data_IF_458250678308
#
_entry.id   IF_458250678308
#
_cell.length_a   1.000
_cell.length_b   1.000
_cell.length_c   1.000
_cell.angle_alpha   90.00
_cell.angle_beta   90.00
_cell.angle_gamma   90.00
#
_symmetry.space_group_name_H-M   'P 1'
#
loop_
_entity.id
_entity.type
_entity.pdbx_description
1 polymer ?
#
# COMPACT_ATOMS: atom_id res chain seq x y z
N UNK A 1 -44.01 44.51 -21.38
CA UNK A 1 -42.83 43.02 -21.21
C UNK A 1 -42.54 42.17 -20.46
N UNK A 2 -42.75 41.17 -19.78
CA UNK A 2 -43.15 40.61 -18.52
C UNK A 2 -41.17 40.00 -18.66
N UNK A 3 -40.44 40.43 -17.90
CA UNK A 3 -39.31 40.05 -17.26
C UNK A 3 -39.37 38.80 -16.59
N UNK A 4 -38.17 37.93 -16.64
CA UNK A 4 -38.16 36.97 -15.64
C UNK A 4 -38.79 37.20 -14.09
N UNK A 5 -39.68 36.46 -13.87
CA UNK A 5 -39.72 36.27 -12.52
C UNK A 5 -38.32 36.22 -11.70
N UNK A 6 -38.45 36.60 -10.24
CA UNK A 6 -37.05 36.77 -9.76
C UNK A 6 -37.13 35.35 -9.00
N UNK A 7 -38.14 34.55 -8.49
CA UNK A 7 -37.85 32.94 -8.79
C UNK A 7 -37.21 32.34 -9.93
N UNK A 8 -37.45 32.59 -11.31
CA UNK A 8 -36.45 31.73 -11.80
C UNK A 8 -34.96 32.33 -12.34
N UNK A 9 -34.84 33.28 -11.74
CA UNK A 9 -33.46 33.89 -11.87
C UNK A 9 -32.91 33.03 -11.05
N UNK A 10 -33.26 33.00 -9.38
CA UNK A 10 -32.63 32.22 -8.74
C UNK A 10 -32.90 30.53 -9.12
N UNK A 11 -33.97 30.69 -9.50
CA UNK A 11 -33.60 28.64 -10.18
C UNK A 11 -32.65 28.93 -11.23
N UNK A 12 -32.06 29.47 -11.93
CA UNK A 12 -31.32 29.48 -13.15
C UNK A 12 -29.90 29.54 -12.90
N UNK A 13 -29.61 30.77 -11.52
CA UNK A 13 -28.39 30.82 -10.75
C UNK A 13 -28.19 29.52 -9.45
N UNK A 14 -29.09 28.50 -9.15
CA UNK A 14 -28.89 27.97 -8.54
C UNK A 14 -28.59 26.39 -9.29
N UNK A 15 -28.62 26.21 -10.57
CA UNK A 15 -28.60 25.31 -11.69
C UNK A 15 -27.04 25.47 -12.32
N UNK A 16 -26.95 26.71 -11.96
CA UNK A 16 -25.28 27.20 -12.72
C UNK A 16 -24.38 27.14 -12.07
N UNK A 17 -24.34 27.15 -10.53
CA UNK A 17 -23.81 26.84 -8.85
C UNK A 17 -23.85 25.24 -9.29
N UNK A 18 -24.91 24.40 -9.29
CA UNK A 18 -24.65 22.97 -8.84
C UNK A 18 -24.11 22.26 -10.29
N UNK A 19 -24.02 22.83 -11.82
CA UNK A 19 -22.77 22.58 -12.83
C UNK A 19 -21.87 22.60 -12.18
N UNK A 20 -21.33 24.06 -11.58
CA UNK A 20 -20.04 24.20 -11.76
C UNK A 20 -19.59 23.58 -10.50
N UNK A 21 -20.14 23.03 -9.26
CA UNK A 21 -19.79 22.29 -7.92
C UNK A 21 -19.57 20.75 -8.65
N UNK A 22 -20.24 20.46 -9.69
CA UNK A 22 -19.93 19.36 -10.50
C UNK A 22 -18.86 18.63 -11.14
N UNK A 23 -18.74 19.45 -12.32
CA UNK A 23 -17.50 19.74 -12.69
C UNK A 23 -16.43 20.04 -12.36
N UNK A 24 -16.21 21.14 -10.90
CA UNK A 24 -15.37 20.58 -10.47
C UNK A 24 -14.83 19.60 -9.57
N UNK A 25 -15.53 18.91 -8.92
CA UNK A 25 -15.65 17.57 -8.42
C UNK A 25 -15.00 16.24 -9.43
N UNK A 26 -15.65 16.40 -10.57
CA UNK A 26 -15.19 15.47 -11.67
C UNK A 26 -13.81 16.03 -12.43
N UNK A 27 -13.35 16.82 -12.22
CA UNK A 27 -12.20 17.79 -12.14
C UNK A 27 -11.04 17.58 -11.54
N UNK A 28 -11.50 17.86 -10.35
CA UNK A 28 -10.49 17.22 -9.05
C UNK A 28 -10.38 15.37 -8.91
N UNK A 29 -11.13 14.80 -9.30
CA UNK A 29 -11.08 13.53 -9.43
C UNK A 29 -10.47 12.71 -10.70
N UNK A 30 -10.67 13.33 -11.68
CA UNK A 30 -9.08 13.25 -12.65
C UNK A 30 -8.15 13.58 -12.45
N UNK A 31 -8.23 14.94 -11.70
CA UNK A 31 -6.58 15.66 -11.46
C UNK A 31 -6.08 14.50 -10.41
N UNK A 32 -6.59 13.90 -9.20
CA UNK A 32 -6.49 13.32 -8.39
C UNK A 32 -5.91 11.91 -9.48
N UNK A 33 -6.50 11.00 -10.20
CA UNK A 33 -6.36 9.98 -10.85
C UNK A 33 -5.12 9.79 -11.27
N UNK A 34 -4.86 11.04 -12.43
CA UNK A 34 -3.85 11.28 -13.26
C UNK A 34 -2.31 11.49 -12.27
N UNK A 35 -2.46 12.02 -10.89
CA UNK A 35 -1.55 11.99 -10.58
C UNK A 35 -1.32 11.23 -9.37
N UNK A 36 -2.19 9.57 -9.35
CA UNK A 36 -1.87 8.47 -9.09
C UNK A 36 -0.88 7.49 -10.05
N UNK A 37 -1.52 8.02 -10.77
CA UNK A 37 -0.87 7.04 -12.54
C UNK A 37 0.33 7.60 -12.63
N UNK A 38 1.26 8.65 -12.54
CA UNK A 38 1.93 9.66 -12.55
C UNK A 38 3.06 9.57 -10.93
N UNK A 39 3.02 8.73 -10.34
CA UNK A 39 3.65 7.95 -9.24
C UNK A 39 4.70 7.25 -9.60
N UNK A 40 6.05 8.20 -8.82
CA UNK A 40 7.29 7.19 -8.95
C UNK A 40 6.66 5.88 -8.25
N UNK A 41 7.43 4.62 -9.02
CA UNK A 41 8.06 3.09 -8.94
C UNK A 41 8.02 3.49 -7.37
N UNK A 42 7.40 2.36 -5.82
CA UNK A 42 8.20 2.44 -4.72
C UNK A 42 9.39 2.05 -4.95
N UNK A 43 10.21 2.98 -4.04
CA UNK A 43 11.52 2.76 -3.95
C UNK A 43 11.89 1.78 -2.52
N UNK A 44 12.62 1.07 -2.69
CA UNK A 44 12.66 -0.34 -1.70
C UNK A 44 13.64 -0.19 -0.57
N UNK A 45 13.13 0.07 0.38
CA UNK A 45 14.49 0.51 1.55
C UNK A 45 15.22 0.04 1.69
N UNK A 46 15.23 -1.65 1.47
CA UNK A 46 16.25 -2.45 1.83
C UNK A 46 17.38 -2.18 0.60
N UNK A 47 17.13 -2.14 -0.64
CA UNK A 47 18.24 -2.49 -1.74
C UNK A 47 18.18 -1.13 -2.70
N UNK A 48 17.27 -0.13 -2.60
CA UNK A 48 17.24 1.17 -3.18
C UNK A 48 16.26 1.07 -4.58
N UNK A 49 16.39 -0.44 -5.24
CA UNK A 49 15.54 -0.67 -6.52
C UNK A 49 14.15 -0.06 -6.37
N UNK A 50 13.75 -0.23 -8.02
CA UNK A 50 11.91 -0.03 -8.08
C UNK A 50 11.42 -1.23 -7.59
N UNK A 51 10.92 -1.22 -6.69
CA UNK A 51 9.76 -2.53 -6.20
C UNK A 51 9.71 -2.18 -4.28
N UNK A 52 8.09 -3.25 -3.83
CA UNK A 52 8.03 -2.66 -2.89
C UNK A 52 9.03 -3.56 -1.87
N UNK A 53 9.24 -2.99 -0.47
CA UNK A 53 10.07 -3.54 0.48
C UNK A 53 10.34 -4.72 0.65
N UNK A 54 9.22 -5.03 0.88
CA UNK A 54 8.73 -6.46 1.27
C UNK A 54 8.76 -7.96 0.50
N UNK A 55 8.43 -7.49 -1.32
CA UNK A 55 9.33 -8.19 -1.93
C UNK A 55 11.06 -7.99 -2.41
N UNK A 56 11.54 -7.33 -1.56
CA UNK A 56 13.02 -7.46 -1.78
C UNK A 56 13.98 -9.23 -2.32
N UNK A 57 14.22 -9.72 -3.35
CA UNK A 57 14.97 -10.49 -3.33
C UNK A 57 16.59 -10.02 -3.47
N UNK A 58 16.79 -8.84 -3.85
CA UNK A 58 18.27 -8.47 -3.94
C UNK A 58 18.99 -8.64 -2.64
N UNK A 59 18.44 -8.65 -1.43
CA UNK A 59 19.11 -8.87 -0.11
C UNK A 59 18.33 -10.46 0.36
N UNK A 60 19.77 -11.21 0.99
CA UNK A 60 19.48 -12.21 1.36
C UNK A 60 18.59 -12.45 2.37
N UNK A 61 17.75 -13.54 2.64
CA UNK A 61 16.73 -13.55 3.48
C UNK A 61 17.19 -13.48 5.00
N UNK A 62 18.40 -14.12 5.22
CA UNK A 62 18.79 -14.36 6.67
C UNK A 62 19.60 -13.14 6.92
N UNK A 63 19.72 -12.13 5.50
CA UNK A 63 20.03 -10.54 5.94
C UNK A 63 19.48 -9.60 6.49
N UNK A 64 18.04 -9.62 5.79
CA UNK A 64 17.00 -9.38 5.80
C UNK A 64 16.93 -7.55 7.19
N UNK A 65 16.55 -9.24 8.25
CA UNK A 65 16.24 -8.60 9.60
C UNK A 65 17.50 -7.29 9.98
N UNK A 66 18.48 -7.51 9.60
CA UNK A 66 19.97 -7.33 10.28
C UNK A 66 19.44 -5.79 9.57
N UNK A 67 19.79 -5.85 8.23
CA UNK A 67 19.28 -4.82 7.70
C UNK A 67 18.53 -3.48 8.08
N UNK A 68 16.94 -4.18 8.28
CA UNK A 68 16.37 -3.30 8.19
C UNK A 68 17.17 -2.78 9.59
N UNK A 69 17.66 -3.32 10.89
CA UNK A 69 18.13 -2.38 12.10
C UNK A 69 18.70 -1.62 11.55
N UNK A 70 19.81 -2.03 10.92
CA UNK A 70 21.19 -0.89 10.58
C UNK A 70 21.01 0.34 9.71
N UNK A 71 19.66 0.52 8.86
CA UNK A 71 19.40 0.87 8.16
C UNK A 71 17.62 1.93 9.19
N UNK A 72 17.75 1.56 10.48
CA UNK A 72 16.88 2.49 11.19
C UNK A 72 15.12 2.36 10.85
N UNK A 73 14.61 1.03 10.13
CA UNK A 73 13.44 0.31 9.52
C UNK A 73 13.07 -0.17 10.78
N UNK A 74 11.45 0.23 10.37
CA UNK A 74 10.93 -0.53 11.59
C UNK A 74 10.45 -2.08 10.92
N UNK A 75 10.57 -3.01 11.72
CA UNK A 75 10.68 -4.21 11.71
C UNK A 75 9.53 -4.73 11.51
N UNK A 76 8.66 -4.05 11.88
CA UNK A 76 7.07 -4.87 11.03
C UNK A 76 6.54 -3.81 9.55
N UNK A 77 6.96 -3.03 9.77
CA UNK A 77 5.98 -2.05 8.41
C UNK A 77 7.20 -1.73 7.37
N UNK A 78 8.08 -2.15 7.43
CA UNK A 78 9.74 -1.85 6.65
C UNK A 78 9.55 -0.58 5.96
N UNK A 79 9.18 0.38 6.81
CA UNK A 79 9.28 2.19 6.80
C UNK A 79 9.89 2.32 7.82
N UNK A 80 10.49 3.81 7.46
CA UNK A 80 11.19 4.38 8.29
C UNK A 80 10.98 4.22 10.15
N UNK A 81 11.44 4.27 10.59
CA UNK A 81 11.96 3.67 12.03
C UNK A 81 11.18 5.06 13.08
N UNK A 82 10.53 6.23 12.36
CA UNK A 82 10.04 7.01 13.16
C UNK A 82 8.50 6.96 14.04
N UNK A 83 9.03 5.77 14.59
CA UNK A 83 7.74 5.24 15.54
C UNK A 83 8.06 3.82 16.39
N UNK A 84 7.40 3.97 17.75
CA UNK A 84 7.57 3.11 18.59
C UNK A 84 6.95 1.70 17.62
N UNK A 85 7.11 0.30 17.70
CA UNK A 85 6.81 -0.76 17.33
C UNK A 85 5.31 -1.21 17.87
N UNK A 86 4.62 -1.31 18.90
CA UNK A 86 3.67 -0.88 19.53
C UNK A 86 2.48 0.30 18.95
N UNK A 87 3.11 0.93 18.60
CA UNK A 87 2.50 2.19 17.66
C UNK A 87 2.48 2.01 15.89
N UNK A 88 3.07 0.94 15.90
CA UNK A 88 3.15 0.68 14.57
C UNK A 88 1.53 0.47 13.70
N UNK A 89 1.03 0.76 12.68
CA UNK A 89 -0.08 0.58 12.30
C UNK A 89 -0.15 -0.42 11.61
N UNK A 90 0.78 -1.24 11.25
CA UNK A 90 0.80 -2.57 10.75
C UNK A 90 0.90 -3.49 11.40
N UNK A 91 0.73 -3.58 12.97
CA UNK A 91 0.38 -4.45 13.77
C UNK A 91 -0.83 -4.64 13.78
N UNK A 92 -1.78 -4.00 13.64
CA UNK A 92 -3.13 -4.27 13.48
C UNK A 92 -3.90 -5.19 11.94
N UNK A 93 -2.17 -5.32 11.24
CA UNK A 93 -2.37 -6.51 9.97
C UNK A 93 -1.55 -7.98 10.16
N UNK A 94 -2.63 -8.94 10.95
CA UNK A 94 -1.81 -10.02 11.16
C UNK A 94 -1.79 -10.77 10.40
N UNK A 95 -2.14 -11.17 8.87
CA UNK A 95 -1.57 -11.69 8.07
C UNK A 95 -0.24 -10.76 7.37
N UNK A 96 0.24 -9.90 7.40
CA UNK A 96 1.75 -9.35 7.09
C UNK A 96 3.01 -9.81 7.96
N UNK A 97 2.41 -10.37 9.66
CA UNK A 97 3.01 -10.53 10.40
C UNK A 97 3.54 -11.51 10.85
N UNK A 98 4.93 -12.64 10.51
CA UNK A 98 5.70 -13.38 10.89
C UNK A 98 4.60 -14.29 11.58
N UNK A 99 4.36 -15.29 11.67
CA UNK A 99 3.67 -16.15 12.14
C UNK A 99 4.64 -17.75 12.41
N UNK A 100 5.58 -17.55 12.40
CA UNK A 100 6.96 -18.96 12.53
C UNK A 100 6.43 -18.81 14.46
N UNK A 101 6.30 -19.79 14.72
CA UNK A 101 6.35 -20.39 16.30
C UNK A 101 7.43 -19.96 17.15
N UNK A 102 8.85 -19.95 16.32
CA UNK A 102 10.26 -20.19 16.39
C UNK A 102 10.81 -18.26 17.25
N UNK A 103 9.36 -17.61 15.85
CA UNK A 103 9.84 -15.78 16.05
C UNK A 103 8.73 -15.25 17.19
N UNK A 104 7.61 -16.59 17.55
CA UNK A 104 6.76 -15.32 18.80
C UNK A 104 7.12 -15.24 20.06
N UNK A 105 8.47 -15.41 20.14
CA UNK A 105 8.79 -15.37 22.07
C UNK A 105 9.21 -14.19 21.82
N UNK A 106 8.94 -13.23 23.05
CA UNK A 106 8.85 -12.28 23.58
C UNK A 106 9.65 -11.36 22.96
N UNK A 107 9.39 -10.24 22.30
CA UNK A 107 9.83 -9.28 21.57
C UNK A 107 10.26 -9.46 19.96
N UNK A 108 10.08 -10.54 19.32
CA UNK A 108 10.56 -11.03 18.24
C UNK A 108 9.54 -10.94 17.14
N UNK A 109 8.81 -10.20 17.00
CA UNK A 109 7.03 -9.28 16.16
C UNK A 109 7.88 -8.61 14.87
N UNK A 110 7.58 -9.72 14.15
CA UNK A 110 8.61 -8.82 12.40
C UNK A 110 7.68 -8.78 11.42
N UNK A 111 8.02 -8.01 10.11
CA UNK A 111 6.66 -8.67 9.13
C UNK A 111 7.64 -9.77 8.51
N UNK A 112 6.85 -10.57 8.22
CA UNK A 112 6.94 -11.62 7.31
C UNK A 112 8.17 -12.36 6.85
N UNK A 113 8.10 -11.04 5.49
CA UNK A 113 8.93 -11.41 4.46
C UNK A 113 10.28 -11.03 4.86
N UNK A 114 10.26 -10.55 6.42
CA UNK A 114 12.55 -10.28 6.58
C UNK A 114 12.60 -11.78 7.82
N UNK A 115 11.79 -12.90 7.72
CA UNK A 115 11.73 -13.83 8.48
C UNK A 115 13.48 -14.47 8.36
N UNK A 116 14.44 -14.31 8.95
CA UNK A 116 15.52 -15.22 8.55
C UNK A 116 15.07 -16.79 8.33
N UNK A 117 13.95 -17.31 8.90
CA UNK A 117 13.68 -19.03 8.78
C UNK A 117 11.98 -19.10 7.73
N UNK A 118 12.07 -17.72 6.70
CA UNK A 118 10.93 -18.15 6.03
C UNK A 118 11.11 -19.25 4.96
N UNK A 119 10.11 -19.87 4.69
CA UNK A 119 9.99 -21.27 3.77
C UNK A 119 10.90 -20.47 2.34
N UNK A 120 11.76 -20.97 1.66
CA UNK A 120 12.17 -20.90 0.41
C UNK A 120 10.97 -20.20 -0.62
N UNK A 121 10.97 -19.61 -1.36
CA UNK A 121 9.57 -19.48 -2.28
C UNK A 121 9.67 -20.75 -3.25
N UNK A 122 9.02 -21.32 -2.88
CA UNK A 122 8.53 -22.82 -3.90
C UNK A 122 8.61 -21.96 -5.68
N UNK A 123 9.89 -22.61 -5.89
CA UNK A 123 9.51 -22.01 -7.41
C UNK A 123 7.74 -22.37 -8.18
N UNK A 124 7.10 -21.40 -8.51
CA UNK A 124 5.76 -21.73 -9.20
C UNK A 124 6.12 -22.51 -10.46
N UNK A 125 5.87 -23.90 -10.33
CA UNK A 125 6.16 -24.65 -11.22
C UNK A 125 4.51 -24.61 -11.67
N UNK A 126 4.57 -23.85 -12.79
CA UNK A 126 3.17 -24.40 -14.06
C UNK A 126 2.90 -25.52 -13.52
N UNK A 127 1.61 -25.45 -12.57
CA UNK A 127 0.35 -26.51 -12.29
C UNK A 127 -0.17 -26.78 -13.64
N UNK A 128 0.50 -28.06 -14.63
CA UNK A 128 -0.40 -28.57 -15.56
C UNK A 128 -2.05 -28.39 -15.48
N UNK A 129 -2.55 -27.58 -16.68
CA UNK A 129 -3.69 -27.97 -17.08
C UNK A 129 -4.58 -28.96 -17.24
N UNK A 130 -5.31 -29.43 -16.54
CA UNK A 130 -6.23 -30.44 -16.92
C UNK A 130 -6.24 -31.57 -16.67
N UNK A 131 -7.01 -32.81 -15.86
CA UNK A 131 -8.54 -33.41 -16.89
C UNK A 131 -9.52 -33.92 -15.29
N UNK A 132 -10.06 -33.05 -15.71
CA UNK A 132 -11.66 -33.87 -15.08
C UNK A 132 -11.86 -34.54 -16.06
N UNK A 133 -11.93 -35.99 -15.45
CA UNK A 133 -13.44 -36.67 -15.89
C UNK A 133 -13.27 -38.43 -14.88
N UNK A 134 -14.03 -38.73 -14.53
CA UNK A 134 -14.13 -40.25 -14.04
C UNK A 134 -16.05 -40.49 -12.93
#
# INVERSE_FOLDING_TARGET
MNGPSITSEIIEAAKQRAITIHTQRITDQTMRAIQQDNKPPAKCRLCKRNHLTYECTTIPQDQKLQKCLDQRLCILCLNKAFHHPTNCRLIKKPHLICKNYHCGKKFSIHHASICDKAPEPVPITEMDEEESDQ
#
